data_IF_837077465460
#
_entry.id   IF_837077465460
#
_cell.length_a   1.000
_cell.length_b   1.000
_cell.length_c   1.000
_cell.angle_alpha   90.00
_cell.angle_beta   90.00
_cell.angle_gamma   90.00
#
_symmetry.space_group_name_H-M   'P 1'
#
loop_
_entity.id
_entity.type
_entity.pdbx_description
1 polymer ?
#
# COMPACT_ATOMS: atom_id res chain seq x y z
N UNK A 1 8.90 2.83 15.43
CA UNK A 1 9.20 2.76 13.61
C UNK A 1 8.32 4.00 12.81
N UNK A 2 9.11 4.81 12.03
CA UNK A 2 8.25 5.58 11.08
C UNK A 2 7.77 4.73 10.23
N UNK A 3 6.56 4.30 10.22
CA UNK A 3 5.62 3.55 9.03
C UNK A 3 5.97 4.20 7.81
N UNK A 4 7.08 3.71 6.64
CA UNK A 4 6.56 4.51 5.80
C UNK A 4 5.75 4.84 5.07
N UNK A 5 5.02 5.58 4.11
CA UNK A 5 4.02 5.80 3.22
C UNK A 5 3.47 4.16 2.63
N UNK A 6 4.54 3.72 2.02
CA UNK A 6 4.51 2.07 1.49
C UNK A 6 3.97 1.14 2.41
N UNK A 7 4.42 1.12 3.39
CA UNK A 7 3.58 0.16 4.66
C UNK A 7 2.25 0.07 4.97
N UNK A 8 1.83 1.27 4.58
CA UNK A 8 0.05 1.45 4.48
C UNK A 8 -0.43 1.30 3.31
N UNK A 9 0.39 1.09 2.15
CA UNK A 9 0.06 0.12 1.09
C UNK A 9 0.13 -0.91 1.12
N UNK A 10 0.91 -1.52 1.81
CA UNK A 10 1.11 -2.94 1.77
C UNK A 10 -0.01 -3.41 2.78
N UNK A 11 -0.43 -3.18 3.30
CA UNK A 11 -1.65 -3.33 4.63
C UNK A 11 -2.76 -3.49 3.93
N UNK A 12 -3.35 -2.26 3.06
CA UNK A 12 -4.30 -2.03 2.34
C UNK A 12 -4.69 -2.97 1.81
N UNK A 13 -3.57 -3.66 0.77
CA UNK A 13 -3.40 -4.49 -0.48
C UNK A 13 -3.65 -6.11 0.26
N UNK A 14 -2.98 -6.50 1.85
CA UNK A 14 -3.05 -7.57 2.60
C UNK A 14 -4.74 -7.39 2.60
N UNK A 15 -5.59 -6.42 3.33
CA UNK A 15 -7.15 -6.62 3.36
C UNK A 15 -7.94 -6.55 2.36
N UNK A 16 -7.59 -5.99 0.90
CA UNK A 16 -7.71 -6.25 -0.20
C UNK A 16 -8.25 -7.71 -0.61
N UNK A 17 -6.90 -8.29 -0.47
CA UNK A 17 -7.00 -9.86 -0.90
C UNK A 17 -7.51 -10.62 0.61
N UNK A 18 -8.00 -10.09 1.84
CA UNK A 18 -8.64 -10.96 2.75
C UNK A 18 -10.22 -10.87 2.49
N UNK A 19 -10.73 -9.53 1.77
CA UNK A 19 -11.93 -9.36 1.33
C UNK A 19 -11.85 -10.09 0.21
N UNK A 20 -11.07 -10.64 -0.66
CA UNK A 20 -11.22 -11.15 -2.05
C UNK A 20 -11.75 -12.68 -1.41
N UNK A 21 -10.30 -13.05 -0.88
CA UNK A 21 -10.79 -14.49 0.04
C UNK A 21 -11.93 -15.07 0.44
N UNK A 22 -12.49 -14.00 1.34
CA UNK A 22 -13.54 -14.38 2.31
C UNK A 22 -14.87 -14.05 1.11
N UNK A 23 -14.78 -13.34 0.28
CA UNK A 23 -15.58 -12.99 -0.63
C UNK A 23 -15.76 -14.94 -1.73
N UNK A 24 -14.69 -14.71 -1.72
CA UNK A 24 -14.48 -16.40 -2.70
C UNK A 24 -15.14 -17.81 -1.85
N UNK A 25 -15.16 -17.68 -0.81
CA UNK A 25 -15.21 -18.94 0.23
C UNK A 25 -16.82 -19.00 0.93
N UNK A 26 -17.48 -17.77 0.27
CA UNK A 26 -18.54 -17.53 0.74
C UNK A 26 -19.17 -17.41 2.29
N UNK A 27 -18.21 -15.94 3.01
CA UNK A 27 -18.25 -15.93 4.33
C UNK A 27 -19.51 -15.05 4.58
N UNK A 28 -19.95 -14.83 5.94
CA UNK A 28 -21.21 -14.20 6.14
C UNK A 28 -20.76 -12.62 5.66
N UNK A 29 -21.86 -12.12 4.93
CA UNK A 29 -21.61 -11.16 4.27
C UNK A 29 -21.20 -9.54 5.13
N UNK A 30 -21.32 -10.01 6.12
CA UNK A 30 -21.42 -8.72 7.47
C UNK A 30 -19.96 -8.83 7.74
N UNK A 31 -19.10 -9.93 7.41
CA UNK A 31 -17.56 -9.80 7.14
C UNK A 31 -16.79 -8.95 6.11
N UNK A 32 -17.19 -9.70 5.18
CA UNK A 32 -17.19 -8.87 4.38
C UNK A 32 -17.54 -7.47 3.82
N UNK A 33 -18.32 -6.74 4.21
CA UNK A 33 -19.42 -5.77 4.04
C UNK A 33 -17.95 -4.81 5.51
N UNK A 34 -17.66 -5.27 6.57
CA UNK A 34 -17.23 -4.23 7.04
C UNK A 34 -15.66 -4.16 7.21
N UNK A 35 -15.22 -5.79 6.65
CA UNK A 35 -13.97 -5.07 5.81
C UNK A 35 -13.73 -4.30 4.99
N UNK A 36 -14.66 -4.12 3.76
CA UNK A 36 -14.54 -3.48 2.80
C UNK A 36 -14.72 -1.85 3.07
N UNK A 37 -15.49 -1.70 4.06
CA UNK A 37 -15.67 -0.03 4.60
C UNK A 37 -14.50 -0.11 5.32
N UNK A 38 -13.64 -1.10 6.15
CA UNK A 38 -12.64 -0.46 7.17
C UNK A 38 -11.57 -0.20 5.92
N UNK A 39 -11.06 -1.39 5.13
CA UNK A 39 -10.15 -1.54 3.89
C UNK A 39 -10.35 0.11 3.07
N UNK A 40 -11.48 0.82 2.50
CA UNK A 40 -11.63 1.48 1.71
C UNK A 40 -11.43 3.01 2.88
N UNK A 41 -11.80 3.23 4.28
CA UNK A 41 -11.18 4.40 5.23
C UNK A 41 -9.76 3.92 5.37
N UNK A 42 -9.25 3.07 5.53
CA UNK A 42 -7.81 2.58 5.56
C UNK A 42 -6.96 3.14 4.16
N UNK A 43 -7.77 2.72 2.77
CA UNK A 43 -7.16 3.71 1.84
C UNK A 43 -6.79 4.88 2.02
N UNK A 44 -8.21 5.85 2.13
CA UNK A 44 -7.93 7.06 2.16
C UNK A 44 -7.22 7.45 3.27
N UNK A 45 -6.89 7.05 4.48
CA UNK A 45 -5.94 7.62 5.05
C UNK A 45 -4.27 6.99 4.66
N UNK A 46 -3.98 5.95 4.14
CA UNK A 46 -2.68 6.22 3.25
C UNK A 46 -2.68 6.85 2.11
N UNK A 47 -3.56 7.00 1.73
CA UNK A 47 -3.28 8.20 0.83
C UNK A 47 -3.15 9.52 1.28
N UNK A 48 -3.73 10.15 2.14
CA UNK A 48 -3.95 11.13 3.33
C UNK A 48 -2.02 11.10 3.56
N UNK A 49 -1.62 10.20 3.68
CA UNK A 49 -0.22 10.11 5.08
C UNK A 49 0.38 9.81 3.52
N UNK A 50 0.76 9.51 2.36
CA UNK A 50 1.19 9.71 1.31
C UNK A 50 1.93 10.86 0.74
N UNK A 51 0.47 11.71 0.95
CA UNK A 51 0.59 12.73 0.54
C UNK A 51 1.34 14.10 1.56
N UNK A 52 0.61 13.63 2.12
CA UNK A 52 1.58 14.21 3.90
C UNK A 52 3.13 13.91 3.94
N UNK A 53 3.63 13.04 3.34
CA UNK A 53 5.40 12.45 3.50
C UNK A 53 5.74 12.86 3.37
N UNK A 54 6.87 13.68 3.93
CA UNK A 54 8.06 14.74 3.54
C UNK A 54 9.12 13.97 3.20
N UNK A 55 8.97 13.03 2.36
CA UNK A 55 9.93 11.78 1.45
C UNK A 55 10.82 12.86 0.31
N UNK A 56 11.94 12.64 0.91
CA UNK A 56 13.60 13.09 0.20
C UNK A 56 14.23 11.84 -0.13
N UNK A 57 14.93 11.65 -1.81
CA UNK A 57 15.37 11.07 -1.99
C UNK A 57 16.65 11.38 -2.51
N UNK A 58 18.32 10.64 -2.92
CA UNK A 58 18.88 11.07 -3.79
C UNK A 58 18.76 10.78 -5.14
N UNK A 59 17.87 9.32 -5.26
CA UNK A 59 17.34 9.08 -6.26
C UNK A 59 16.75 10.41 -7.81
N UNK A 60 17.14 9.92 -8.82
CA UNK A 60 16.19 10.78 -9.50
C UNK A 60 15.84 9.77 -10.58
N UNK A 61 14.73 10.60 -11.80
CA UNK A 61 14.02 9.20 -12.30
C UNK A 61 14.96 8.62 -13.25
N UNK A 62 16.36 9.18 -13.40
CA UNK A 62 17.64 8.29 -14.20
C UNK A 62 18.25 7.02 -13.88
N UNK A 63 17.63 7.05 -12.18
CA UNK A 63 17.61 5.54 -11.89
C UNK A 63 16.93 4.78 -11.41
N UNK A 64 15.76 4.98 -12.30
CA UNK A 64 14.54 4.16 -12.90
C UNK A 64 13.71 3.64 -11.70
N UNK A 65 13.14 2.30 -11.93
CA UNK A 65 13.13 1.52 -10.26
C UNK A 65 13.56 0.76 -9.60
N UNK A 66 15.21 1.16 -9.88
CA UNK A 66 16.00 0.08 -9.37
C UNK A 66 16.07 -0.55 -8.15
N UNK A 67 15.33 -1.23 -7.34
CA UNK A 67 15.99 -2.12 -6.16
C UNK A 67 17.09 -2.86 -6.14
N UNK A 68 18.40 -2.50 -7.26
CA UNK A 68 19.83 -2.94 -7.45
C UNK A 68 20.46 -1.67 -8.16
N UNK A 69 21.23 -1.42 -7.96
CA UNK A 69 22.16 -0.34 -8.71
C UNK A 69 22.80 -1.00 -9.84
N UNK A 70 22.17 -0.33 -11.01
CA UNK A 70 23.02 -0.27 -12.37
C UNK A 70 24.00 0.72 -12.33
N UNK A 71 24.99 0.14 -12.30
CA UNK A 71 26.37 1.38 -12.05
C UNK A 71 26.13 2.36 -13.26
N UNK A 72 26.30 3.53 -12.78
CA UNK A 72 26.53 4.67 -14.12
C UNK A 72 27.79 3.68 -15.11
N UNK A 73 27.65 3.77 -16.14
CA UNK A 73 28.99 3.66 -16.99
C UNK A 73 28.79 5.44 -16.69
N UNK A 74 30.41 5.81 -17.46
CA UNK A 74 30.73 7.27 -17.09
C UNK A 74 30.92 7.29 -18.78
#
# INVERSE_FOLDING_TARGET
MNFSAITYLVITTFVLVTVAVFATMDFPFSWVFYLTVFGQAFLIFSVFKVLKDNYTTIKTFEDFYEDYPIGREE
#
